data_IF_517947937282
#
_entry.id   IF_517947937282
#
_cell.length_a   1.000
_cell.length_b   1.000
_cell.length_c   1.000
_cell.angle_alpha   90.00
_cell.angle_beta   90.00
_cell.angle_gamma   90.00
#
_symmetry.space_group_name_H-M   'P 1'
#
loop_
_entity.id
_entity.type
_entity.pdbx_description
1 polymer ?
#
# COMPACT_ATOMS: atom_id res chain seq x y z
N UNK A 1 -6.23 18.95 -64.28
CA UNK A 1 -6.98 17.75 -64.17
C UNK A 1 -6.27 17.33 -62.83
N UNK A 2 -7.36 16.55 -62.54
CA UNK A 2 -7.92 16.17 -60.96
C UNK A 2 -7.08 15.36 -59.99
N UNK A 3 -6.25 15.16 -58.93
CA UNK A 3 -7.11 14.72 -57.92
C UNK A 3 -7.20 13.31 -57.16
N UNK A 4 -7.34 12.48 -56.25
CA UNK A 4 -7.36 13.50 -55.01
C UNK A 4 -7.19 12.12 -53.90
N UNK A 5 -7.77 12.91 -52.71
CA UNK A 5 -7.99 12.36 -50.95
C UNK A 5 -6.64 12.21 -50.35
N UNK A 6 -6.35 11.85 -48.92
CA UNK A 6 -7.48 12.36 -47.79
C UNK A 6 -6.51 13.26 -46.52
N UNK A 7 -7.02 14.22 -46.12
CA UNK A 7 -7.59 14.77 -45.28
C UNK A 7 -7.31 13.34 -43.95
N UNK A 8 -6.57 13.79 -42.87
CA UNK A 8 -6.93 13.81 -41.24
C UNK A 8 -5.83 14.50 -40.58
N UNK A 9 -6.29 16.17 -40.64
CA UNK A 9 -6.17 15.74 -38.88
C UNK A 9 -4.82 16.38 -38.09
N UNK A 10 -4.46 17.22 -37.81
CA UNK A 10 -3.75 17.76 -36.85
C UNK A 10 -4.15 17.37 -35.40
N UNK A 11 -3.43 16.74 -34.65
CA UNK A 11 -4.01 16.53 -32.78
C UNK A 11 -3.20 16.08 -32.69
N UNK A 12 -3.06 17.68 -31.50
CA UNK A 12 -1.75 18.18 -30.53
C UNK A 12 -1.07 17.15 -30.19
N UNK A 13 0.07 17.00 -30.28
CA UNK A 13 1.01 16.29 -29.38
C UNK A 13 1.24 16.79 -28.91
N UNK A 14 0.24 17.54 -27.76
CA UNK A 14 0.61 17.70 -26.31
C UNK A 14 1.54 17.19 -25.63
N UNK A 15 2.58 17.71 -25.54
CA UNK A 15 4.06 17.60 -24.50
C UNK A 15 2.89 17.36 -22.84
N UNK A 16 2.33 15.77 -22.83
CA UNK A 16 2.03 15.81 -21.07
C UNK A 16 3.14 15.86 -20.50
N UNK A 17 3.46 16.57 -19.93
CA UNK A 17 4.29 17.31 -19.01
C UNK A 17 3.93 15.83 -17.54
N UNK A 18 4.53 15.02 -17.12
CA UNK A 18 4.04 13.87 -16.43
C UNK A 18 3.67 14.54 -15.26
N UNK A 19 2.61 13.46 -15.16
CA UNK A 19 1.54 14.18 -14.09
C UNK A 19 3.02 13.77 -13.01
N UNK A 20 2.90 14.55 -11.89
CA UNK A 20 3.67 14.67 -10.90
C UNK A 20 2.87 13.44 -9.25
N UNK A 21 3.78 12.58 -9.37
CA UNK A 21 3.20 11.44 -8.25
C UNK A 21 2.22 11.49 -7.34
N UNK A 22 2.34 12.84 -6.75
CA UNK A 22 1.33 13.17 -5.85
C UNK A 22 0.10 13.19 -6.57
N UNK A 23 -0.26 14.20 -7.19
CA UNK A 23 -1.33 13.95 -8.02
C UNK A 23 -2.18 12.74 -8.57
N UNK A 24 -1.21 11.71 -8.84
CA UNK A 24 -1.35 10.27 -9.23
C UNK A 24 -2.49 9.78 -7.83
N UNK A 25 -1.21 10.10 -6.70
CA UNK A 25 -2.00 9.77 -5.79
C UNK A 25 -3.02 10.02 -5.32
N UNK A 26 -3.27 11.08 -5.36
CA UNK A 26 -4.48 12.23 -4.71
C UNK A 26 -5.84 11.55 -5.91
N UNK A 27 -5.64 11.10 -7.49
CA UNK A 27 -6.76 11.24 -8.13
C UNK A 27 -6.70 9.21 -7.56
N UNK A 28 -6.08 8.54 -7.33
CA UNK A 28 -6.21 7.25 -7.23
C UNK A 28 -6.96 6.88 -6.34
N UNK A 29 -6.50 7.55 -4.59
CA UNK A 29 -7.25 7.30 -3.17
C UNK A 29 -8.46 7.99 -3.89
N UNK A 30 -9.08 9.24 -4.29
CA UNK A 30 -10.24 10.01 -4.37
C UNK A 30 -11.33 8.82 -5.28
N UNK A 31 -10.41 7.62 -6.25
CA UNK A 31 -11.59 6.54 -6.85
C UNK A 31 -11.49 5.84 -6.04
N UNK A 32 -10.69 5.29 -5.18
CA UNK A 32 -10.87 4.22 -3.97
C UNK A 32 -11.78 4.78 -3.04
N UNK A 33 -11.98 5.99 -2.42
CA UNK A 33 -12.78 6.34 -1.47
C UNK A 33 -14.27 6.84 -2.04
N UNK A 34 -14.38 7.76 -3.17
CA UNK A 34 -15.74 7.83 -3.45
C UNK A 34 -16.16 6.88 -4.96
N UNK A 35 -15.63 6.01 -4.83
CA UNK A 35 -16.00 5.25 -6.45
C UNK A 35 -16.18 3.76 -5.69
N UNK A 36 -14.83 3.28 -5.96
CA UNK A 36 -14.67 1.61 -5.54
C UNK A 36 -15.59 1.32 -3.82
N UNK A 37 -14.76 2.07 -2.93
CA UNK A 37 -15.36 1.82 -1.71
C UNK A 37 -17.33 1.32 -1.72
N UNK A 38 -17.76 2.61 -1.98
CA UNK A 38 -19.23 2.74 -2.03
C UNK A 38 -19.50 1.65 -3.12
N UNK A 39 -19.14 1.40 -3.45
CA UNK A 39 -19.74 0.11 -4.97
C UNK A 39 -19.97 -1.19 -4.13
N UNK A 40 -18.28 -1.49 -3.71
CA UNK A 40 -18.31 -2.53 -3.17
C UNK A 40 -19.18 -2.40 -1.79
N UNK A 41 -19.01 -1.68 -1.12
CA UNK A 41 -20.28 -1.97 0.20
C UNK A 41 -21.39 -1.80 0.07
N UNK A 42 -22.30 -1.62 -0.81
CA UNK A 42 -23.46 -1.30 -2.06
C UNK A 42 -24.03 -3.09 -2.25
N UNK A 43 -22.95 -3.44 -2.60
CA UNK A 43 -22.67 -5.22 -3.33
C UNK A 43 -22.81 -6.01 -1.78
N UNK A 44 -22.27 -5.52 -1.35
CA UNK A 44 -22.78 -6.41 0.11
C UNK A 44 -23.67 -6.12 0.80
N UNK A 45 -23.85 -5.06 0.58
CA UNK A 45 -25.49 -4.55 1.85
C UNK A 45 -26.60 -5.06 0.95
N UNK A 46 -26.85 -5.33 -0.54
CA UNK A 46 -28.19 -5.22 -1.28
C UNK A 46 -28.18 -6.21 -1.44
N UNK A 47 -29.63 -6.48 -0.71
CA UNK A 47 -30.38 -8.14 -1.28
C UNK A 47 -31.47 -7.75 -2.21
N UNK A 48 -31.47 -8.80 -2.67
CA UNK A 48 -30.36 -10.03 -2.98
C UNK A 48 -29.00 -9.48 -4.03
N UNK A 49 -28.08 -9.73 -3.31
CA UNK A 49 -26.65 -9.24 -4.03
C UNK A 49 -26.55 -10.48 -5.29
N UNK A 50 -25.94 -9.60 -6.22
CA UNK A 50 -25.87 -10.95 -7.54
C UNK A 50 -24.49 -10.52 -7.13
N UNK A 51 -24.20 -12.56 -7.48
CA UNK A 51 -22.82 -13.33 -6.84
C UNK A 51 -21.75 -12.66 -7.73
N UNK A 52 -22.15 -12.29 -9.71
CA UNK A 52 -21.49 -11.99 -10.16
C UNK A 52 -20.88 -10.65 -10.58
N UNK A 53 -21.62 -9.44 -9.84
CA UNK A 53 -21.59 -8.39 -9.58
C UNK A 53 -20.44 -8.06 -8.44
N UNK A 54 -21.12 -9.09 -7.32
CA UNK A 54 -20.04 -8.56 -6.61
C UNK A 54 -18.43 -8.82 -6.45
N UNK A 55 -18.04 -10.18 -7.60
CA UNK A 55 -17.30 -10.64 -8.05
C UNK A 55 -16.49 -9.04 -8.57
N UNK A 56 -17.26 -9.04 -9.55
CA UNK A 56 -16.76 -8.13 -10.50
C UNK A 56 -16.06 -6.70 -9.97
N UNK A 57 -16.53 -6.50 -9.02
CA UNK A 57 -16.31 -4.92 -7.87
C UNK A 57 -15.31 -5.16 -6.92
N UNK A 58 -15.13 -6.89 -6.42
CA UNK A 58 -13.62 -7.30 -5.77
C UNK A 58 -12.93 -7.06 -6.65
N UNK A 59 -12.87 -7.65 -7.87
CA UNK A 59 -11.38 -7.76 -8.59
C UNK A 59 -11.38 -6.43 -9.29
N UNK A 60 -12.30 -5.53 -9.43
CA UNK A 60 -12.09 -3.77 -9.65
C UNK A 60 -11.47 -3.18 -8.59
N UNK A 61 -11.85 -3.88 -7.63
CA UNK A 61 -10.75 -3.14 -6.65
C UNK A 61 -9.79 -3.67 -6.02
N UNK A 62 -9.57 -4.78 -6.04
CA UNK A 62 -8.07 -5.62 -6.34
C UNK A 62 -7.39 -4.84 -7.65
N UNK A 63 -7.76 -5.07 -8.44
CA UNK A 63 -6.55 -4.61 -9.82
C UNK A 63 -6.44 -2.84 -9.30
N UNK A 64 -6.95 -2.15 -8.81
CA UNK A 64 -7.28 -0.23 -8.56
C UNK A 64 -6.21 -1.06 -7.13
N UNK A 65 -6.01 -1.35 -6.44
CA UNK A 65 -4.90 -1.18 -5.12
C UNK A 65 -3.62 -2.00 -5.74
N UNK A 66 -3.49 -2.83 -6.09
CA UNK A 66 -2.02 -3.42 -6.87
C UNK A 66 -1.91 -2.44 -8.09
N UNK A 67 -2.59 -1.78 -8.97
CA UNK A 67 -2.23 -0.69 -10.08
C UNK A 67 -1.53 0.09 -9.61
N UNK A 68 -1.52 0.57 -8.01
CA UNK A 68 -1.09 1.50 -7.45
C UNK A 68 0.39 1.76 -7.33
N UNK A 69 0.42 -0.14 -6.59
CA UNK A 69 2.45 -0.60 -6.82
C UNK A 69 2.96 -0.80 -7.99
N UNK A 70 1.99 -1.15 -9.09
CA UNK A 70 2.82 -1.39 -10.52
C UNK A 70 3.25 0.27 -10.71
N UNK A 71 2.05 1.57 -10.46
CA UNK A 71 2.57 2.60 -10.41
C UNK A 71 3.81 3.53 -10.04
N UNK A 72 3.71 2.94 -8.41
CA UNK A 72 5.03 2.90 -7.75
C UNK A 72 6.48 2.93 -8.82
N UNK A 73 6.07 1.55 -9.19
CA UNK A 73 7.57 0.62 -9.96
C UNK A 73 7.96 1.69 -11.39
N UNK A 74 6.52 1.82 -11.63
CA UNK A 74 7.12 2.60 -13.21
C UNK A 74 7.99 4.68 -12.59
N UNK A 75 7.02 4.70 -11.42
CA UNK A 75 7.72 6.06 -11.13
C UNK A 75 9.34 5.97 -10.55
N UNK A 76 9.60 5.12 -10.05
CA UNK A 76 10.95 4.58 -9.41
C UNK A 76 11.69 4.34 -10.80
N UNK A 77 11.31 3.04 -11.77
CA UNK A 77 12.27 3.05 -12.42
C UNK A 77 12.29 4.10 -13.96
N UNK A 78 11.28 4.90 -13.62
CA UNK A 78 11.25 6.03 -15.28
C UNK A 78 12.55 7.15 -14.51
N UNK A 79 13.01 7.28 -13.72
CA UNK A 79 13.75 8.46 -13.27
C UNK A 79 13.97 8.17 -11.66
N UNK A 80 15.25 7.35 -11.20
CA UNK A 80 16.23 7.06 -10.33
C UNK A 80 15.72 8.23 -9.34
N UNK A 81 16.03 10.11 -9.09
CA UNK A 81 15.85 11.02 -8.92
C UNK A 81 14.07 10.84 -7.87
N UNK A 82 13.29 10.21 -8.67
CA UNK A 82 12.23 10.05 -7.85
C UNK A 82 12.20 9.35 -6.70
N UNK A 83 13.66 8.55 -6.53
CA UNK A 83 13.20 7.21 -5.48
C UNK A 83 13.15 8.15 -3.90
N UNK A 84 13.85 9.06 -3.55
CA UNK A 84 13.92 10.01 -2.23
C UNK A 84 12.10 10.24 -2.21
N UNK A 85 11.64 10.74 -3.46
CA UNK A 85 10.04 11.07 -3.15
C UNK A 85 9.36 10.09 -2.96
N UNK A 86 9.53 9.18 -3.33
CA UNK A 86 9.03 7.64 -3.08
C UNK A 86 8.96 7.04 -1.66
N UNK A 87 10.30 6.72 -1.32
CA UNK A 87 10.74 5.92 -0.24
C UNK A 87 9.90 7.07 1.05
N UNK A 88 10.19 8.38 1.02
CA UNK A 88 9.55 9.90 2.04
C UNK A 88 8.36 10.43 1.01
N UNK A 89 7.37 9.96 0.93
CA UNK A 89 5.92 10.63 -0.09
C UNK A 89 5.37 11.95 1.21
N UNK A 90 5.82 12.75 0.48
CA UNK A 90 5.14 14.07 1.05
C UNK A 90 4.28 14.18 0.83
N UNK A 91 2.70 13.35 0.46
CA UNK A 91 1.40 13.10 0.26
C UNK A 91 0.83 12.14 1.33
N UNK A 92 2.07 11.81 2.25
CA UNK A 92 1.42 10.87 3.41
C UNK A 92 1.01 12.24 4.18
N UNK A 93 0.49 11.12 5.57
CA UNK A 93 -0.04 12.40 6.48
C UNK A 93 0.34 11.54 7.71
N UNK A 94 0.89 12.07 8.38
CA UNK A 94 1.47 11.68 9.91
C UNK A 94 0.93 10.52 10.77
N UNK A 95 -0.48 10.48 10.19
CA UNK A 95 -0.83 9.04 11.39
C UNK A 95 -0.67 7.69 9.75
N UNK A 96 -0.53 8.10 8.70
CA UNK A 96 -0.07 7.29 7.81
C UNK A 96 1.49 6.84 8.10
N UNK A 97 2.62 7.93 8.18
CA UNK A 97 4.13 7.69 8.37
C UNK A 97 4.52 6.61 9.20
N UNK A 98 4.24 6.05 10.07
CA UNK A 98 4.38 5.16 11.08
C UNK A 98 4.29 3.87 10.31
N UNK A 99 3.28 3.67 9.47
CA UNK A 99 3.03 2.44 8.95
C UNK A 99 3.61 2.27 7.76
N UNK A 100 4.83 3.43 7.34
CA UNK A 100 5.53 2.59 6.34
C UNK A 100 6.49 2.21 6.38
N UNK A 101 7.13 1.25 4.92
CA UNK A 101 8.07 0.51 5.32
C UNK A 101 8.40 -0.02 3.77
N UNK A 102 9.66 0.96 3.13
CA UNK A 102 10.13 1.27 1.82
C UNK A 102 8.99 2.17 1.41
N UNK A 103 8.60 3.02 1.57
CA UNK A 103 8.17 4.15 0.80
C UNK A 103 6.42 3.72 1.10
N UNK A 104 5.78 3.05 1.16
CA UNK A 104 3.91 2.83 1.70
C UNK A 104 4.21 1.23 2.37
N UNK A 105 2.56 1.16 3.02
CA UNK A 105 2.13 -0.18 3.70
C UNK A 105 3.07 -1.22 4.32
N UNK A 106 3.75 -1.29 5.61
CA UNK A 106 4.13 -2.44 5.31
C UNK A 106 3.13 -3.94 5.59
N UNK A 107 3.89 -4.80 4.77
CA UNK A 107 3.24 -6.05 4.17
C UNK A 107 2.31 -6.74 5.81
N UNK A 108 2.59 -6.57 6.47
CA UNK A 108 2.19 -7.18 7.33
C UNK A 108 0.91 -6.39 7.86
N UNK A 109 0.40 -5.30 8.12
CA UNK A 109 -0.52 -4.51 7.57
C UNK A 109 -2.23 -5.74 7.27
N UNK A 110 -1.57 -6.59 5.86
CA UNK A 110 -2.39 -6.94 5.35
C UNK A 110 -3.17 -8.49 6.09
N UNK A 111 -1.90 -9.07 6.49
CA UNK A 111 -2.31 -10.37 7.46
C UNK A 111 -3.09 -9.70 8.77
N UNK A 112 -2.51 -8.59 9.55
CA UNK A 112 -3.26 -8.54 10.89
C UNK A 112 -4.69 -7.95 10.45
N UNK A 113 -4.91 -7.23 9.36
CA UNK A 113 -5.91 -6.95 9.16
C UNK A 113 -7.04 -8.25 8.73
N UNK A 114 -6.38 -9.13 8.23
CA UNK A 114 -7.18 -10.50 7.62
C UNK A 114 -7.43 -11.06 9.12
N UNK A 115 -6.49 -11.22 10.51
CA UNK A 115 -6.24 -11.96 11.50
C UNK A 115 -7.33 -11.16 12.51
N UNK A 116 -7.74 -10.06 12.20
CA UNK A 116 -8.68 -9.29 13.29
C UNK A 116 -10.42 -9.75 12.49
N UNK A 117 -10.23 -9.80 11.34
CA UNK A 117 -11.52 -10.44 10.97
C UNK A 117 -11.66 -11.93 11.52
N UNK A 118 -10.36 -12.85 11.70
CA UNK A 118 -10.64 -14.12 11.79
C UNK A 118 -10.78 -14.04 13.85
N UNK A 119 -10.14 -13.25 14.34
CA UNK A 119 -10.45 -13.43 15.40
C UNK A 119 -11.44 -12.83 16.19
N UNK A 120 -12.31 -11.57 15.79
CA UNK A 120 -13.72 -11.18 15.90
C UNK A 120 -14.67 -12.50 15.41
N UNK A 121 -14.73 -13.25 15.24
CA UNK A 121 -15.47 -14.72 14.55
C UNK A 121 -15.60 -14.99 15.85
N UNK A 122 -14.25 -15.84 16.05
CA UNK A 122 -14.01 -16.69 17.50
C UNK A 122 -14.32 -15.98 18.64
N UNK A 123 -14.13 -14.93 18.66
CA UNK A 123 -14.74 -14.26 19.63
C UNK A 123 -16.23 -13.86 20.24
N UNK A 124 -17.21 -14.01 19.19
CA UNK A 124 -18.92 -13.95 19.28
C UNK A 124 -19.19 -14.84 19.72
N UNK A 125 -18.54 -16.26 20.48
CA UNK A 125 -19.67 -16.88 21.05
C UNK A 125 -20.59 -16.80 22.53
N UNK A 126 -19.71 -15.30 22.89
CA UNK A 126 -20.07 -15.27 24.32
C UNK A 126 -20.73 -14.33 24.74
N UNK A 127 -21.12 -13.15 23.57
CA UNK A 127 -21.70 -11.89 24.04
C UNK A 127 -22.50 -11.38 22.71
N UNK A 128 -24.44 -12.42 22.96
CA UNK A 128 -25.29 -11.52 22.45
C UNK A 128 -25.60 -10.04 22.49
N UNK A 129 -25.14 -9.35 23.10
CA UNK A 129 -25.83 -7.85 23.68
C UNK A 129 -24.81 -6.77 22.97
N UNK A 130 -23.46 -7.03 22.49
CA UNK A 130 -22.88 -5.70 22.24
C UNK A 130 -22.95 -5.39 20.91
N UNK A 131 -23.36 -6.42 19.40
CA UNK A 131 -23.28 -6.30 18.12
C UNK A 131 -24.25 -4.58 17.96
N UNK A 132 -24.89 -3.87 18.64
CA UNK A 132 -26.25 -3.24 18.32
C UNK A 132 -25.57 -1.96 17.82
N UNK A 133 -24.49 -0.97 17.51
CA UNK A 133 -23.67 -0.35 16.95
C UNK A 133 -23.48 -0.18 15.36
N UNK A 134 -22.84 -1.28 14.96
CA UNK A 134 -22.08 -1.51 13.37
C UNK A 134 -22.52 -2.91 12.51
N UNK A 135 -23.74 -3.36 13.12
CA UNK A 135 -24.26 -4.90 12.51
C UNK A 135 -25.70 -5.15 11.97
N UNK A 136 -26.65 -4.08 11.96
CA UNK A 136 -27.85 -3.87 11.60
C UNK A 136 -28.28 -4.43 10.22
N UNK A 137 -27.77 -3.40 9.36
CA UNK A 137 -27.44 -3.11 7.90
C UNK A 137 -26.60 -4.68 6.96
N UNK A 138 -26.54 -5.64 7.40
CA UNK A 138 -25.92 -6.87 6.69
C UNK A 138 -26.47 -7.94 6.10
N UNK A 139 -26.42 -8.45 5.28
CA UNK A 139 -27.44 -9.67 5.32
C UNK A 139 -26.42 -10.79 5.94
N UNK A 140 -27.36 -11.75 6.43
CA UNK A 140 -26.83 -13.03 6.86
C UNK A 140 -25.40 -13.77 6.47
N UNK A 141 -25.94 -13.53 5.07
CA UNK A 141 -24.60 -14.58 4.96
C UNK A 141 -22.79 -13.76 4.63
N UNK A 142 -23.18 -12.74 4.97
CA UNK A 142 -22.15 -11.60 4.85
C UNK A 142 -21.41 -11.40 6.21
N UNK A 143 -22.45 -11.51 7.23
CA UNK A 143 -21.84 -11.29 8.50
C UNK A 143 -21.43 -13.09 9.53
N UNK A 144 -21.94 -13.81 8.36
CA UNK A 144 -21.52 -15.04 8.75
C UNK A 144 -20.11 -15.67 8.05
N UNK A 145 -19.79 -14.78 6.80
CA UNK A 145 -18.67 -15.08 6.24
C UNK A 145 -16.98 -15.34 7.17
N UNK A 146 -17.13 -14.92 8.25
CA UNK A 146 -15.45 -15.99 8.92
C UNK A 146 -15.98 -16.42 9.85
N UNK A 147 -17.44 -17.23 10.04
CA UNK A 147 -17.45 -18.76 10.88
C UNK A 147 -17.04 -19.19 10.41
N UNK A 148 -16.16 -20.30 10.98
CA UNK A 148 -15.39 -21.55 11.23
C UNK A 148 -14.60 -21.33 9.82
N UNK A 149 -13.56 -20.62 9.31
CA UNK A 149 -12.47 -20.34 8.50
C UNK A 149 -11.49 -21.57 8.13
N UNK A 150 -11.70 -21.67 6.87
CA UNK A 150 -11.34 -23.27 6.17
C UNK A 150 -9.72 -23.37 6.51
N UNK A 151 -9.57 -24.70 7.00
CA UNK A 151 -8.07 -25.26 7.35
C UNK A 151 -7.06 -24.72 6.27
N UNK A 152 -7.79 -24.56 5.02
CA UNK A 152 -6.76 -23.87 3.76
C UNK A 152 -6.62 -23.22 3.87
N UNK A 153 -7.53 -21.39 4.15
CA UNK A 153 -7.15 -20.30 4.85
C UNK A 153 -6.06 -20.15 5.84
N UNK A 154 -6.80 -21.03 6.64
CA UNK A 154 -5.56 -20.87 7.96
C UNK A 154 -4.05 -20.92 7.77
N UNK A 155 -3.70 -22.70 6.76
CA UNK A 155 -2.85 -23.04 6.27
C UNK A 155 -2.13 -21.63 5.66
N UNK A 156 -2.73 -20.96 4.77
CA UNK A 156 -2.12 -20.00 3.42
C UNK A 156 -1.64 -18.96 4.42
N UNK A 157 -2.32 -18.11 5.57
CA UNK A 157 -1.79 -17.00 6.24
C UNK A 157 -0.63 -17.18 6.79
N UNK A 158 -0.30 -18.61 7.47
CA UNK A 158 0.77 -18.83 8.02
C UNK A 158 1.80 -18.93 6.94
N UNK A 159 1.74 -19.91 5.93
CA UNK A 159 2.35 -19.45 5.05
C UNK A 159 3.14 -18.38 4.28
N UNK A 160 1.83 -16.97 4.10
CA UNK A 160 1.92 -15.83 4.15
C UNK A 160 3.51 -15.33 5.22
N UNK A 161 2.81 -15.11 6.24
CA UNK A 161 3.60 -14.65 7.80
C UNK A 161 4.76 -15.30 7.97
N UNK A 162 5.43 -16.94 7.14
CA UNK A 162 6.70 -16.98 7.40
C UNK A 162 7.35 -16.56 6.37
N UNK A 163 6.94 -16.63 4.53
CA UNK A 163 7.58 -15.70 4.03
C UNK A 163 7.78 -14.54 4.52
N UNK A 164 6.86 -13.52 5.08
CA UNK A 164 7.30 -12.07 5.28
C UNK A 164 8.30 -12.11 6.61
N UNK A 165 8.34 -13.14 7.53
CA UNK A 165 9.15 -13.17 8.38
C UNK A 165 10.80 -13.58 7.67
N UNK A 166 10.86 -13.73 6.70
CA UNK A 166 12.25 -13.59 6.45
C UNK A 166 12.03 -12.71 4.91
N UNK A 167 11.23 -12.55 4.40
CA UNK A 167 11.52 -11.37 3.44
C UNK A 167 11.68 -10.07 3.64
N UNK A 168 10.72 -9.36 4.55
CA UNK A 168 10.91 -8.15 5.34
C UNK A 168 12.53 -7.61 5.86
N UNK A 169 13.05 -8.50 6.97
CA UNK A 169 14.37 -8.77 7.07
C UNK A 169 15.41 -8.38 6.38
N UNK A 170 15.31 -9.95 5.28
CA UNK A 170 16.47 -9.31 4.04
C UNK A 170 16.26 -7.91 2.99
N UNK A 171 15.04 -7.53 3.00
CA UNK A 171 14.73 -6.08 2.21
C UNK A 171 15.33 -4.88 3.39
N UNK A 172 15.25 -4.70 4.33
CA UNK A 172 15.88 -4.22 5.35
C UNK A 172 17.37 -4.17 5.65
N UNK A 173 17.69 -5.79 5.45
CA UNK A 173 18.94 -5.93 5.54
C UNK A 173 20.38 -5.18 4.42
N UNK A 174 19.56 -5.43 3.36
CA UNK A 174 19.71 -4.54 1.97
C UNK A 174 19.95 -3.03 1.85
N UNK A 175 18.79 -2.75 2.70
CA UNK A 175 18.67 -1.21 2.48
C UNK A 175 20.17 -0.85 3.21
N UNK A 176 20.29 -1.28 4.47
CA UNK A 176 21.30 -0.98 5.64
C UNK A 176 22.70 -1.72 4.65
N UNK A 177 23.02 -2.29 4.19
CA UNK A 177 24.33 -2.44 3.33
C UNK A 177 24.60 -1.40 2.03
N UNK A 178 23.39 -1.26 1.50
CA UNK A 178 23.63 -0.04 0.50
C UNK A 178 23.56 1.26 1.34
N UNK A 179 23.06 1.75 1.93
CA UNK A 179 23.43 2.85 2.74
C UNK A 179 24.86 2.98 3.56
N UNK A 180 25.32 1.58 4.22
CA UNK A 180 26.51 1.55 4.61
C UNK A 180 27.80 1.57 3.47
N UNK A 181 27.24 0.66 2.53
CA UNK A 181 27.93 0.29 0.89
C UNK A 181 28.76 2.04 0.59
N UNK A 182 27.42 3.07 1.10
CA UNK A 182 27.34 4.42 0.20
C UNK A 182 28.22 4.97 1.08
N UNK A 183 27.83 5.08 2.30
CA UNK A 183 28.98 5.61 3.63
C UNK A 183 30.02 5.33 3.63
N UNK A 184 30.74 4.25 3.74
CA UNK A 184 31.97 3.72 3.61
C UNK A 184 32.68 4.22 2.38
N UNK A 185 32.06 4.09 1.17
CA UNK A 185 33.17 4.68 -0.15
C UNK A 185 33.06 6.46 0.07
N UNK A 186 32.15 7.01 0.65
CA UNK A 186 32.24 8.34 0.77
C UNK A 186 33.91 8.59 1.60
N UNK A 187 33.53 7.79 3.22
CA UNK A 187 34.65 7.99 4.00
C UNK A 187 35.74 7.64 3.66
N UNK A 188 36.05 6.70 3.00
CA UNK A 188 37.73 6.53 1.95
C UNK A 188 37.77 7.00 1.23
N UNK A 189 37.20 7.88 0.20
CA UNK A 189 37.46 9.00 -0.69
C UNK A 189 38.20 10.23 0.28
N UNK A 190 37.15 10.49 1.10
CA UNK A 190 37.08 12.06 1.99
C UNK A 190 38.52 11.84 2.66
N UNK A 191 39.09 10.30 3.20
CA UNK A 191 40.20 10.77 4.07
C UNK A 191 41.01 10.45 2.60
N UNK A 192 41.22 10.48 1.39
CA UNK A 192 42.40 10.61 0.44
C UNK A 192 42.42 11.53 0.01
N UNK A 193 41.43 12.34 0.20
CA UNK A 193 41.17 13.61 -0.75
C UNK A 193 41.84 14.88 -0.10
N UNK A 194 42.90 15.25 -0.45
CA UNK A 194 43.56 16.50 0.55
C UNK A 194 42.60 17.91 -0.29
N UNK A 195 41.46 17.99 -1.09
CA UNK A 195 40.70 18.95 -0.89
C UNK A 195 39.04 18.19 -1.12
N UNK A 196 38.65 18.20 0.02
CA UNK A 196 37.51 17.61 0.27
C UNK A 196 36.39 18.42 -0.52
N UNK A 197 36.21 19.57 -0.65
CA UNK A 197 35.35 20.00 -1.78
C UNK A 197 35.25 19.63 -3.25
N UNK A 198 36.10 19.14 -3.88
CA UNK A 198 36.44 18.30 -5.18
C UNK A 198 35.86 17.34 -5.46
N UNK A 199 35.63 16.42 -3.62
CA UNK A 199 35.26 15.17 -4.02
C UNK A 199 33.52 14.42 -4.74
N UNK A 200 34.09 14.18 -5.89
CA UNK A 200 33.33 12.90 -6.31
C UNK A 200 32.31 12.37 -6.01
N UNK A 201 31.32 12.52 -5.12
CA UNK A 201 30.03 11.41 -4.43
C UNK A 201 29.46 10.91 -6.13
N UNK A 202 29.35 11.24 -7.37
CA UNK A 202 28.13 10.96 -7.90
C UNK A 202 28.46 9.50 -8.23
N UNK A 203 29.61 9.01 -8.60
CA UNK A 203 29.40 7.20 -8.96
C UNK A 203 28.87 6.37 -7.51
N UNK A 204 29.37 6.89 -7.01
CA UNK A 204 29.60 6.13 -5.28
C UNK A 204 27.71 6.00 -4.95
N UNK A 205 26.80 7.45 -5.43
CA UNK A 205 25.46 7.59 -4.68
C UNK A 205 25.02 6.70 -5.97
N UNK A 206 24.91 6.80 -7.80
CA UNK A 206 24.92 6.32 -8.47
C UNK A 206 24.61 4.31 -7.80
N UNK A 207 25.48 3.85 -7.97
CA UNK A 207 25.33 2.30 -7.75
C UNK A 207 24.59 2.18 -6.85
N UNK A 208 24.33 2.77 -5.71
CA UNK A 208 23.87 2.56 -4.06
C UNK A 208 22.31 2.93 -4.60
N UNK A 209 22.15 3.89 -5.23
CA UNK A 209 20.95 4.62 -5.57
C UNK A 209 19.70 3.35 -6.50
N UNK A 210 20.75 2.50 -7.57
CA UNK A 210 20.34 1.82 -8.34
C UNK A 210 19.68 0.68 -7.29
N UNK A 211 20.60 0.30 -6.67
CA UNK A 211 19.92 -0.89 -5.69
C UNK A 211 19.30 -0.83 -5.14
N UNK A 212 18.66 0.68 -4.10
CA UNK A 212 17.69 0.96 -3.35
C UNK A 212 16.49 1.18 -4.54
N UNK A 213 16.55 1.43 -5.60
CA UNK A 213 15.60 0.94 -6.51
C UNK A 213 14.83 -0.42 -6.66
N UNK A 214 15.97 -1.05 -6.50
CA UNK A 214 15.83 -2.59 -6.74
C UNK A 214 14.90 -2.88 -5.66
N UNK A 215 15.23 -2.92 -4.44
CA UNK A 215 15.13 -2.96 -3.21
C UNK A 215 13.38 -2.27 -3.19
N UNK A 216 13.22 -1.31 -3.64
CA UNK A 216 11.95 -0.72 -3.38
C UNK A 216 10.83 -1.02 -4.34
N UNK A 217 11.51 -1.58 -5.82
CA UNK A 217 10.63 -2.24 -6.41
C UNK A 217 9.91 -4.32 -5.74
N UNK A 218 10.93 -4.57 -5.52
CA UNK A 218 10.57 -5.68 -4.40
C UNK A 218 10.33 -5.74 -3.08
N UNK A 219 9.30 -4.38 -2.36
CA UNK A 219 9.12 -4.06 -1.62
C UNK A 219 7.67 -3.93 -2.26
N UNK A 220 7.34 -3.81 -3.15
CA UNK A 220 6.25 -3.30 -3.95
C UNK A 220 5.34 -4.60 -4.89
N UNK A 221 6.68 -5.22 -4.96
CA UNK A 221 6.55 -6.79 -5.84
C UNK A 221 5.93 -7.65 -4.17
N UNK A 222 6.58 -7.50 -2.98
CA UNK A 222 5.86 -8.35 -2.24
C UNK A 222 4.56 -8.05 -1.25
N UNK A 223 4.10 -6.88 -1.46
CA UNK A 223 2.33 -6.40 -0.94
C UNK A 223 1.58 -7.09 -1.87
N UNK A 224 2.28 -6.26 -3.53
CA UNK A 224 0.82 -6.93 -4.42
C UNK A 224 1.10 -8.80 -3.90
N UNK A 225 1.78 -9.36 -4.01
CA UNK A 225 2.06 -11.36 -3.63
C UNK A 225 1.20 -11.25 -2.60
N UNK A 226 1.71 -10.09 -1.85
CA UNK A 226 0.34 -10.65 -0.40
C UNK A 226 -1.03 -10.38 -0.14
N UNK A 227 -1.03 -9.29 -0.25
CA UNK A 227 -2.63 -8.51 -1.44
C UNK A 227 -3.24 -9.97 -1.95
N UNK A 228 -2.64 -9.95 -3.10
CA UNK A 228 -2.98 -11.28 -4.38
C UNK A 228 -3.15 -12.79 -3.54
N UNK A 229 -2.61 -13.31 -2.89
CA UNK A 229 -2.47 -14.39 -2.27
C UNK A 229 -3.69 -14.49 -1.13
N UNK A 230 -3.72 -13.36 -0.59
CA UNK A 230 -4.89 -13.10 0.89
C UNK A 230 -6.00 -13.64 -0.06
N UNK A 231 -6.74 -12.92 -1.35
CA UNK A 231 -7.91 -12.93 -1.54
C UNK A 231 -8.17 -14.07 -2.76
N UNK A 232 -6.91 -14.79 -3.11
CA UNK A 232 -6.86 -16.11 -4.05
C UNK A 232 -7.48 -17.11 -3.36
N UNK A 233 -7.33 -16.83 -1.74
CA UNK A 233 -7.21 -17.75 -0.44
C UNK A 233 -8.72 -17.89 0.04
N UNK A 234 -9.38 -16.68 -0.41
CA UNK A 234 -11.14 -16.36 0.25
C UNK A 234 -11.50 -16.43 -0.94
N UNK A 235 -13.12 -17.24 -0.50
CA UNK A 235 -14.24 -17.27 -1.41
C UNK A 235 -14.64 -15.57 -1.45
N UNK A 236 -15.12 -15.50 -2.21
CA UNK A 236 -16.20 -14.10 -2.74
C UNK A 236 -16.59 -13.07 -2.06
N UNK A 237 -17.28 -13.77 -0.77
CA UNK A 237 -17.75 -12.66 0.02
C UNK A 237 -16.92 -12.27 1.43
N UNK A 238 -15.87 -13.49 1.52
CA UNK A 238 -14.88 -13.13 2.51
C UNK A 238 -13.58 -12.29 1.68
N UNK A 239 -13.32 -12.44 0.46
CA UNK A 239 -12.78 -11.47 -0.68
C UNK A 239 -13.17 -9.84 -0.35
N UNK A 240 -14.44 -9.90 -0.55
CA UNK A 240 -15.01 -8.52 -0.51
C UNK A 240 -14.84 -7.63 0.39
N UNK A 241 -15.02 -8.84 1.74
CA UNK A 241 -14.95 -7.87 3.06
C UNK A 241 -13.48 -7.62 3.45
N UNK A 242 -12.70 -8.52 3.37
CA UNK A 242 -11.24 -8.05 3.61
C UNK A 242 -11.03 -6.83 2.62
N UNK A 243 -11.16 -6.45 1.32
CA UNK A 243 -10.81 -5.53 0.37
C UNK A 243 -11.54 -4.65 0.75
N UNK A 244 -12.77 -4.14 0.99
CA UNK A 244 -13.50 -3.45 1.87
C UNK A 244 -12.63 -2.93 2.88
N UNK A 245 -13.10 -3.56 4.16
CA UNK A 245 -11.93 -3.42 5.40
C UNK A 245 -10.22 -2.76 5.13
N UNK A 246 -9.62 -3.07 4.27
CA UNK A 246 -8.48 -2.98 3.62
C UNK A 246 -8.67 -1.37 2.96
N UNK A 247 -9.31 -1.04 2.56
CA UNK A 247 -9.97 0.05 1.43
C UNK A 247 -10.45 1.40 3.09
N UNK A 248 -11.90 0.36 3.69
CA UNK A 248 -11.34 1.25 4.76
C UNK A 248 -10.77 2.23 5.48
N UNK A 249 -9.50 1.07 6.16
CA UNK A 249 -8.30 1.45 6.58
C UNK A 249 -7.66 2.48 5.75
N UNK A 250 -7.46 2.44 4.83
CA UNK A 250 -6.72 3.08 3.87
C UNK A 250 -7.74 4.77 4.30
N UNK A 251 -8.68 4.75 3.70
CA UNK A 251 -9.58 6.09 4.15
C UNK A 251 -9.69 6.55 5.18
N UNK A 252 -9.09 5.60 6.21
CA UNK A 252 -9.59 6.29 7.70
C UNK A 252 -8.53 6.80 8.20
N UNK A 253 -7.07 6.79 7.62
CA UNK A 253 -6.43 7.49 7.62
C UNK A 253 -6.38 9.17 7.25
N UNK A 254 -7.52 9.38 6.70
CA UNK A 254 -8.01 10.71 6.30
C UNK A 254 -8.91 11.05 6.50
N UNK A 255 -9.32 11.01 7.87
CA UNK A 255 -10.36 10.88 8.47
C UNK A 255 -10.06 12.37 9.30
N UNK A 256 -10.42 13.75 9.40
CA UNK A 256 -9.95 14.84 9.34
C UNK A 256 -10.09 14.76 10.94
N UNK A 257 -10.89 13.96 11.73
CA UNK A 257 -11.16 14.19 13.35
C UNK A 257 -9.97 13.88 14.00
N UNK A 258 -9.53 12.34 13.56
CA UNK A 258 -8.84 11.56 13.92
C UNK A 258 -7.54 12.43 13.75
N UNK A 259 -7.07 12.96 12.78
CA UNK A 259 -5.78 13.39 12.44
C UNK A 259 -5.92 14.69 13.05
N UNK A 260 -6.91 15.52 13.27
CA UNK A 260 -6.82 16.50 14.10
C UNK A 260 -6.37 16.47 15.86
N UNK A 261 -6.89 14.99 15.86
CA UNK A 261 -6.73 14.70 17.46
C UNK A 261 -5.11 14.00 17.50
N UNK A 262 -5.01 13.19 16.54
CA UNK A 262 -3.37 12.89 16.22
C UNK A 262 -1.98 13.82 16.76
N UNK A 263 -2.40 14.89 15.60
CA UNK A 263 -1.69 16.09 15.83
C UNK A 263 -1.73 17.23 16.80
N UNK A 264 -2.91 16.93 17.67
CA UNK A 264 -2.86 17.32 19.29
C UNK A 264 -2.32 16.58 20.24
N UNK A 265 -1.89 15.10 19.81
CA UNK A 265 -1.26 14.75 20.78
C UNK A 265 0.64 14.95 21.31
N UNK A 266 0.21 15.97 22.32
CA UNK A 266 1.36 16.86 22.62
C UNK A 266 2.42 15.95 23.47
N UNK A 267 2.85 14.90 23.31
CA UNK A 267 3.74 14.58 24.08
C UNK A 267 4.99 14.85 23.14
N UNK A 268 5.98 15.56 24.05
CA UNK A 268 7.19 16.08 23.30
C UNK A 268 7.63 14.89 24.40
N UNK A 269 8.46 13.81 23.62
CA UNK A 269 9.14 13.11 25.00
C UNK A 269 10.19 13.83 25.73
N UNK A 270 9.93 14.20 26.85
CA UNK A 270 10.25 14.82 28.16
C UNK A 270 11.66 14.35 28.15
N UNK A 271 12.88 14.68 28.05
CA UNK A 271 14.03 14.10 28.74
C UNK A 271 14.15 14.48 30.37
N UNK A 272 13.57 13.09 30.56
CA UNK A 272 13.42 12.68 31.86
C UNK A 272 13.31 10.91 31.32
N UNK A 273 14.86 10.65 31.26
CA UNK A 273 15.25 9.66 32.42
C UNK A 273 16.90 10.04 31.83
N UNK A 274 17.68 10.83 32.16
CA UNK A 274 18.77 10.45 32.57
C UNK A 274 19.02 10.58 34.36
N UNK A 275 18.75 9.44 35.00
CA UNK A 275 19.57 9.25 36.18
C UNK A 275 20.50 7.69 36.31
#
# INVERSE_FOLDING_TARGET
MPSPFSIFSRSNTTKQTPIPFKDYYTNWFSTLKNTLLPLLHHSLSSSPSSPTLLSSHLHLTLHHLLSYYESLDLAATTNAKNLPYLLYPSWRNSLEIPFLFLGDLHPYAFTNLIRSFLDEADNDEDTENDRKVLVFDRPCHVVMAWKDPSKHLMIKIEQIERGLRLMVPALLDRVKKAQSGFAGKIAEEWVNCERKEKMDVSEAMKAEMEELVTVFLHANRLRRSVISEIVAALNVYQGALFLEGLAQFLVGFHDKNLLREFERCKNPISERDGL
#
